data_IF_476362858325
#
_entry.id   IF_476362858325
#
_cell.length_a   1.000
_cell.length_b   1.000
_cell.length_c   1.000
_cell.angle_alpha   90.00
_cell.angle_beta   90.00
_cell.angle_gamma   90.00
#
_symmetry.space_group_name_H-M   'P 1'
#
loop_
_entity.id
_entity.type
_entity.pdbx_description
1 polymer ?
#
# COMPACT_ATOMS: atom_id res chain seq x y z
N UNK A 1 21.43 22.39 -2.01
CA UNK A 1 20.78 21.41 -1.23
C UNK A 1 19.23 21.66 -0.88
N UNK A 2 18.16 21.90 -1.30
CA UNK A 2 16.64 21.47 -0.97
C UNK A 2 15.84 20.59 -1.97
N UNK A 3 16.21 20.74 -3.16
CA UNK A 3 15.14 20.41 -4.66
C UNK A 3 15.78 19.02 -4.72
N UNK A 4 16.98 18.37 -3.94
CA UNK A 4 17.05 17.27 -4.43
C UNK A 4 16.43 16.01 -3.70
N UNK A 5 16.27 16.57 -2.44
CA UNK A 5 15.41 15.87 -1.12
C UNK A 5 13.83 15.73 -1.64
N UNK A 6 12.99 17.19 -2.44
CA UNK A 6 11.68 17.15 -2.59
C UNK A 6 11.90 16.46 -4.08
N UNK A 7 12.65 16.32 -4.70
CA UNK A 7 12.50 15.28 -6.23
C UNK A 7 12.21 14.02 -5.53
N UNK A 8 13.36 13.20 -4.90
CA UNK A 8 13.49 12.31 -4.22
C UNK A 8 12.25 11.53 -3.53
N UNK A 9 11.84 12.89 -2.30
CA UNK A 9 10.20 12.03 -2.25
C UNK A 9 9.04 12.22 -3.02
N UNK A 10 9.17 13.05 -4.10
CA UNK A 10 8.32 12.76 -5.75
C UNK A 10 8.49 11.47 -6.19
N UNK A 11 9.49 11.11 -6.89
CA UNK A 11 9.64 10.11 -7.43
C UNK A 11 8.93 8.77 -6.56
N UNK A 12 9.75 8.60 -5.30
CA UNK A 12 9.01 7.57 -4.39
C UNK A 12 7.37 7.89 -4.38
N UNK A 13 6.98 8.73 -4.16
CA UNK A 13 5.63 8.82 -4.57
C UNK A 13 4.73 8.41 -5.79
N UNK A 14 5.36 8.98 -6.70
CA UNK A 14 5.22 8.25 -8.35
C UNK A 14 5.07 6.63 -8.79
N UNK A 15 6.45 6.34 -7.34
CA UNK A 15 6.14 4.75 -7.90
C UNK A 15 5.68 4.02 -7.31
N UNK A 16 4.68 5.21 -5.69
CA UNK A 16 3.94 3.88 -4.90
C UNK A 16 2.41 3.45 -5.87
N UNK A 17 2.28 2.57 -6.21
CA UNK A 17 0.93 2.59 -6.39
C UNK A 17 -0.61 2.29 -5.61
N UNK A 18 -1.36 2.83 -6.50
CA UNK A 18 -2.56 2.86 -6.08
C UNK A 18 -3.06 2.14 -6.35
N UNK A 19 -4.31 2.00 -5.49
CA UNK A 19 -5.10 0.75 -5.34
C UNK A 19 -6.39 1.02 -5.51
N UNK A 20 -7.41 0.39 -5.66
CA UNK A 20 -8.74 0.88 -6.21
C UNK A 20 -9.36 0.75 -4.41
N UNK A 21 -10.21 1.73 -4.32
CA UNK A 21 -11.15 1.68 -2.94
C UNK A 21 -12.32 1.41 -3.65
N UNK A 22 -12.95 0.18 -3.00
CA UNK A 22 -14.63 -0.23 -2.70
C UNK A 22 -15.34 0.90 -2.64
N UNK A 23 -15.02 1.48 -1.97
CA UNK A 23 -15.90 2.57 -0.85
C UNK A 23 -15.78 3.45 -1.33
N UNK A 24 -14.44 4.40 -1.67
CA UNK A 24 -14.02 5.48 -2.09
C UNK A 24 -14.55 5.82 -3.77
N UNK A 25 -14.76 4.36 -4.08
CA UNK A 25 -14.63 4.19 -5.48
C UNK A 25 -13.50 5.07 -6.52
N UNK A 26 -12.30 4.98 -5.78
CA UNK A 26 -10.95 5.78 -6.62
C UNK A 26 -10.12 5.01 -6.27
N UNK A 27 -8.89 5.48 -7.18
CA UNK A 27 -7.75 4.86 -6.70
C UNK A 27 -6.85 5.61 -5.62
N UNK A 28 -6.75 4.62 -4.64
CA UNK A 28 -6.00 5.50 -3.43
C UNK A 28 -4.45 4.86 -2.69
N UNK A 29 -4.08 5.59 -1.90
CA UNK A 29 -2.75 5.29 -1.20
C UNK A 29 -3.51 3.98 -0.02
N UNK A 30 -3.35 2.89 0.05
CA UNK A 30 -3.33 2.15 1.43
C UNK A 30 -2.79 1.51 2.40
N UNK A 31 -2.34 2.03 3.36
CA UNK A 31 -1.38 1.97 4.42
C UNK A 31 -1.47 0.81 4.69
N UNK A 32 -0.65 -0.36 5.21
CA UNK A 32 -0.42 -1.44 6.35
C UNK A 32 -0.47 -1.16 7.42
N UNK A 33 -1.74 -2.04 7.84
CA UNK A 33 -2.37 -1.56 9.37
C UNK A 33 -1.65 -2.62 10.34
N UNK A 34 -1.84 -3.90 9.34
CA UNK A 34 -1.63 -5.49 10.53
C UNK A 34 -1.64 -6.44 9.22
N UNK A 35 -0.43 -7.42 9.96
CA UNK A 35 -0.28 -8.86 9.59
C UNK A 35 -1.24 -9.89 10.13
N UNK A 36 -2.62 -10.20 9.22
CA UNK A 36 -3.48 -11.34 9.73
C UNK A 36 -2.49 -12.89 9.90
N UNK A 37 -2.14 -13.18 8.81
CA UNK A 37 -1.67 -14.21 8.47
C UNK A 37 -0.10 -14.49 7.79
N UNK A 38 0.59 -15.48 7.99
CA UNK A 38 1.72 -16.08 7.20
C UNK A 38 1.77 -16.97 6.54
N UNK A 39 1.46 -16.85 5.51
CA UNK A 39 1.41 -18.62 4.64
C UNK A 39 2.84 -18.77 3.90
N UNK A 40 3.14 -20.02 3.94
CA UNK A 40 4.50 -20.43 3.14
C UNK A 40 4.83 -19.44 1.85
N UNK A 41 4.27 -19.26 1.30
CA UNK A 41 5.14 -17.94 0.12
C UNK A 41 3.91 -16.88 -0.05
N UNK A 42 3.09 -16.11 0.95
CA UNK A 42 1.93 -15.23 1.01
C UNK A 42 1.84 -15.13 2.07
N UNK A 43 1.97 -13.71 2.24
CA UNK A 43 1.15 -12.60 3.71
C UNK A 43 -0.20 -11.90 3.38
N UNK A 44 -0.77 -12.28 4.46
CA UNK A 44 -2.03 -11.45 4.25
C UNK A 44 -2.30 -10.39 5.20
N UNK A 45 -2.50 -9.82 4.87
CA UNK A 45 -2.45 -8.19 5.53
C UNK A 45 -3.71 -7.15 5.45
N UNK A 46 -4.07 -6.92 6.91
CA UNK A 46 -4.88 -5.83 6.86
C UNK A 46 -4.50 -4.05 6.22
N UNK A 47 -5.22 -3.98 5.41
CA UNK A 47 -4.93 -2.41 4.92
C UNK A 47 -6.03 -1.21 5.02
N UNK A 48 -5.54 -0.14 5.48
CA UNK A 48 -6.70 0.92 5.10
C UNK A 48 -6.38 1.80 4.43
N UNK A 49 -7.54 2.28 3.90
CA UNK A 49 -7.88 3.28 2.45
C UNK A 49 -7.20 4.91 3.33
N UNK A 50 -6.41 5.51 2.84
CA UNK A 50 -5.91 6.73 3.86
C UNK A 50 -6.96 8.07 3.55
N UNK A 51 -8.17 7.89 2.21
CA UNK A 51 -9.03 8.36 2.22
C UNK A 51 -10.21 8.17 2.66
N UNK A 52 -10.84 7.27 2.71
CA UNK A 52 -11.83 7.12 3.89
C UNK A 52 -11.70 5.95 4.75
N UNK A 53 -10.38 5.77 5.26
CA UNK A 53 -10.91 4.80 6.41
C UNK A 53 -10.93 3.44 6.60
N UNK A 54 -11.55 2.96 4.91
CA UNK A 54 -12.21 1.59 5.20
C UNK A 54 -11.29 0.77 5.09
N UNK A 55 -11.36 -0.24 6.00
CA UNK A 55 -10.45 -1.72 6.15
C UNK A 55 -10.86 -2.73 4.97
N UNK A 56 -9.61 -3.04 4.21
CA UNK A 56 -9.46 -4.37 3.59
C UNK A 56 -8.49 -5.13 3.48
N UNK A 57 -8.71 -6.52 3.13
CA UNK A 57 -7.55 -7.53 3.37
C UNK A 57 -6.81 -7.71 1.83
N UNK A 58 -5.35 -8.21 1.88
CA UNK A 58 -4.77 -8.15 0.95
C UNK A 58 -4.03 -8.92 1.07
N UNK A 59 -3.31 -10.11 -0.11
CA UNK A 59 -2.33 -11.07 -0.35
C UNK A 59 -1.43 -10.75 -1.16
N UNK A 60 -0.28 -10.62 0.25
CA UNK A 60 0.74 -9.99 -0.65
C UNK A 60 1.42 -11.37 -1.04
N UNK A 61 2.04 -11.73 -2.17
CA UNK A 61 2.56 -12.87 -2.48
C UNK A 61 4.33 -12.70 -2.37
N UNK A 62 4.92 -13.59 -1.81
CA UNK A 62 6.72 -13.94 -1.04
C UNK A 62 6.85 -14.30 -2.69
N UNK A 63 7.88 -13.35 -3.54
CA UNK A 63 8.32 -14.50 -4.96
C UNK A 63 9.44 -14.91 -4.08
N UNK A 64 9.77 -15.59 -4.67
CA UNK A 64 10.88 -17.27 -3.84
C UNK A 64 12.29 -16.51 -4.48
N UNK A 65 13.31 -15.80 -3.70
CA UNK A 65 14.59 -15.27 -4.20
C UNK A 65 15.10 -16.39 -4.77
#
# INVERSE_FOLDING_TARGET
MKDDELQFLQEQLEATELLPCATCRQETLHAHVEVLERYAHATELLMECTACGTRRTWMQMEMPK
#
